data_IF_653380458694
#
_entry.id   IF_653380458694
#
_cell.length_a   1.000
_cell.length_b   1.000
_cell.length_c   1.000
_cell.angle_alpha   90.00
_cell.angle_beta   90.00
_cell.angle_gamma   90.00
#
_symmetry.space_group_name_H-M   'P 1'
#
loop_
_entity.id
_entity.type
_entity.pdbx_description
1 polymer ?
#
# COMPACT_ATOMS: atom_id res chain seq x y z
N UNK A 1 -2.59 6.44 -3.04
CA UNK A 1 -2.22 5.02 -1.94
C UNK A 1 -1.21 5.06 -0.81
N UNK A 2 -1.49 5.22 0.22
CA UNK A 2 -0.40 5.95 1.30
C UNK A 2 0.87 5.12 1.46
N UNK A 3 1.52 4.22 0.89
CA UNK A 3 2.33 3.70 1.14
C UNK A 3 3.44 4.44 0.45
N UNK A 4 3.51 5.23 -0.58
CA UNK A 4 4.69 6.04 -0.85
C UNK A 4 5.78 6.63 -0.08
N UNK A 5 4.53 7.38 1.22
CA UNK A 5 5.41 7.97 1.85
C UNK A 5 6.09 7.17 2.94
N UNK A 6 5.78 6.03 3.07
CA UNK A 6 6.46 4.87 3.91
C UNK A 6 7.94 4.61 3.15
N UNK A 7 7.86 4.23 1.66
CA UNK A 7 8.78 3.85 1.32
C UNK A 7 9.90 4.92 0.56
N UNK A 8 9.14 6.30 0.60
CA UNK A 8 10.33 7.49 0.71
C UNK A 8 10.86 7.60 1.84
N UNK A 9 10.70 7.17 3.20
CA UNK A 9 11.16 7.51 4.31
C UNK A 9 12.40 6.08 4.93
N UNK A 10 12.18 5.30 3.90
CA UNK A 10 13.53 4.15 4.28
C UNK A 10 14.67 4.31 3.61
N UNK A 11 14.29 5.41 2.50
CA UNK A 11 15.88 6.09 2.20
C UNK A 11 16.62 7.10 2.80
N UNK A 12 15.47 7.86 3.85
CA UNK A 12 16.26 8.96 4.53
C UNK A 12 16.42 8.63 5.97
N UNK A 13 16.66 7.14 6.44
CA UNK A 13 16.18 6.50 7.69
C UNK A 13 18.11 6.19 8.28
N UNK A 14 18.83 6.75 8.80
CA UNK A 14 19.90 6.77 9.69
C UNK A 14 19.75 6.15 10.57
N UNK A 15 19.10 5.00 11.04
CA UNK A 15 19.02 4.31 11.72
C UNK A 15 18.66 2.70 11.01
N UNK A 16 18.49 2.74 9.69
CA UNK A 16 18.45 1.52 8.92
C UNK A 16 20.07 1.41 7.88
N UNK A 17 20.60 -0.07 8.41
CA UNK A 17 21.79 0.16 7.60
C UNK A 17 21.15 -0.24 6.23
N UNK A 18 22.38 -0.46 5.45
CA UNK A 18 21.97 0.04 3.82
C UNK A 18 21.50 -1.72 3.61
N UNK A 19 21.88 -2.35 3.57
CA UNK A 19 21.93 -3.76 3.50
C UNK A 19 20.22 -4.15 4.14
N UNK A 20 20.24 -3.60 5.09
CA UNK A 20 18.29 -4.00 6.34
C UNK A 20 17.56 -3.20 4.65
N UNK A 21 18.04 -1.91 4.50
CA UNK A 21 17.39 -1.57 3.66
C UNK A 21 16.56 -1.64 2.27
N UNK A 22 16.87 -2.32 1.77
CA UNK A 22 16.01 -3.50 0.74
C UNK A 22 15.24 -4.71 1.10
N UNK A 23 15.95 -5.28 2.68
CA UNK A 23 14.80 -5.68 2.70
C UNK A 23 13.39 -5.25 3.27
N UNK A 24 13.66 -4.22 4.10
CA UNK A 24 12.67 -3.39 4.53
C UNK A 24 11.37 -2.81 2.83
N UNK A 25 12.42 -2.55 2.19
CA UNK A 25 11.67 -1.68 1.04
C UNK A 25 11.22 -3.12 0.30
N UNK A 26 11.36 -4.29 -0.01
CA UNK A 26 10.71 -5.21 -0.02
C UNK A 26 9.40 -5.39 0.51
N UNK A 27 9.43 -5.26 1.62
CA UNK A 27 8.52 -6.01 2.74
C UNK A 27 7.54 -5.32 2.47
N UNK A 28 7.71 -3.44 2.37
CA UNK A 28 6.61 -2.50 2.15
C UNK A 28 6.29 -2.87 0.70
N UNK A 29 6.70 -3.04 -0.37
CA UNK A 29 6.52 -3.25 -1.59
C UNK A 29 5.55 -4.71 -1.53
N UNK A 30 5.53 -5.71 -1.30
CA UNK A 30 4.89 -6.74 -1.17
C UNK A 30 3.44 -6.38 -0.26
N UNK A 31 3.59 -5.49 0.78
CA UNK A 31 1.99 -5.46 1.68
C UNK A 31 1.60 -4.49 0.72
N UNK A 32 2.06 -3.34 -0.25
CA UNK A 32 1.75 -2.63 -1.19
C UNK A 32 0.93 -3.37 -2.14
N UNK A 33 1.43 -4.38 -2.59
CA UNK A 33 0.93 -5.51 -3.40
C UNK A 33 -0.44 -6.30 -3.24
N UNK A 34 -0.77 -6.86 -1.68
CA UNK A 34 -1.46 -7.26 -1.33
C UNK A 34 -2.59 -5.97 -1.12
N UNK A 35 -2.53 -5.05 -0.75
CA UNK A 35 -3.08 -3.85 -0.71
C UNK A 35 -3.87 -3.80 -1.61
N UNK A 36 -3.22 -3.82 -2.80
CA UNK A 36 -3.89 -3.59 -4.26
C UNK A 36 -4.37 -4.72 -5.06
N UNK A 37 -4.27 -5.91 -4.37
CA UNK A 37 -5.05 -6.77 -4.68
C UNK A 37 -6.46 -7.01 -3.96
N UNK A 38 -6.84 -6.24 -2.79
CA UNK A 38 -7.63 -6.13 -2.21
C UNK A 38 -7.65 -7.02 -0.50
N UNK A 39 -6.07 -7.54 -0.87
CA UNK A 39 -5.48 -8.59 0.23
C UNK A 39 -5.45 -7.32 1.81
N UNK A 40 -5.96 -6.71 2.50
CA UNK A 40 -5.65 -5.50 2.99
C UNK A 40 -5.72 -5.87 4.51
N UNK A 41 -5.97 -7.12 4.90
CA UNK A 41 -5.82 -7.75 6.16
C UNK A 41 -4.20 -8.56 6.31
N UNK A 42 -4.04 -9.12 5.33
CA UNK A 42 -2.70 -9.88 5.09
C UNK A 42 -1.67 -8.88 4.88
N UNK A 43 -1.80 -7.16 3.81
CA UNK A 43 -1.30 -6.34 4.10
C UNK A 43 -0.77 -5.63 5.53
N UNK A 44 -1.93 -5.60 6.51
CA UNK A 44 -1.61 -5.14 7.70
C UNK A 44 -0.43 -6.04 8.65
N UNK A 45 -1.12 -7.70 8.91
CA UNK A 45 -0.22 -8.33 9.58
C UNK A 45 1.18 -8.66 8.76
N UNK A 46 1.61 -8.32 7.50
CA UNK A 46 2.67 -8.24 7.37
C UNK A 46 3.44 -6.52 7.32
N UNK A 47 3.02 -5.54 7.17
CA UNK A 47 3.57 -4.48 8.41
C UNK A 47 3.63 -4.21 9.66
N UNK A 48 2.28 -4.85 10.45
CA UNK A 48 2.67 -5.40 11.85
C UNK A 48 3.82 -6.08 12.28
N UNK A 49 4.76 -6.97 10.95
CA UNK A 49 5.10 -7.99 11.65
C UNK A 49 6.53 -7.24 11.32
N UNK A 50 6.50 -6.73 9.98
CA UNK A 50 8.06 -5.74 9.66
C UNK A 50 8.13 -4.66 11.16
N UNK A 51 7.30 -3.90 11.54
CA UNK A 51 6.89 -2.96 12.98
C UNK A 51 7.36 -3.46 14.02
N UNK A 52 7.20 -4.89 14.29
CA UNK A 52 7.51 -5.62 15.31
C UNK A 52 9.16 -5.87 15.19
N UNK A 53 9.83 -5.86 14.17
CA UNK A 53 10.79 -6.73 14.12
C UNK A 53 11.78 -5.24 14.07
N UNK A 54 11.42 -4.22 13.85
CA UNK A 54 11.99 -2.86 14.00
C UNK A 54 11.91 -2.64 15.14
N UNK A 55 10.85 -2.49 16.25
CA UNK A 55 11.02 -1.74 17.25
C UNK A 55 11.61 -2.86 18.08
N UNK A 56 12.40 -3.89 18.00
CA UNK A 56 13.85 -3.73 18.71
C UNK A 56 14.95 -2.94 18.38
N UNK A 57 14.75 -2.16 17.67
CA UNK A 57 15.85 -1.59 17.18
C UNK A 57 15.86 0.01 18.19
N UNK A 58 17.33 0.31 18.62
CA UNK A 58 17.27 1.89 19.34
C UNK A 58 16.75 2.81 18.60
N UNK A 59 16.16 3.41 18.80
CA UNK A 59 15.57 5.32 17.93
C UNK A 59 14.61 4.39 16.84
N UNK A 60 14.21 3.53 16.89
CA UNK A 60 13.41 3.38 15.38
C UNK A 60 11.89 4.20 15.83
N UNK A 61 11.40 3.84 17.48
CA UNK A 61 10.22 4.43 17.41
C UNK A 61 10.16 6.22 17.58
N UNK A 62 11.09 6.69 17.22
CA UNK A 62 11.59 8.57 16.79
C UNK A 62 11.78 8.61 15.58
N UNK A 63 11.55 7.36 14.68
CA UNK A 63 12.20 7.98 13.09
C UNK A 63 11.06 7.77 12.12
N UNK A 64 10.97 8.89 11.09
CA UNK A 64 9.84 9.29 10.19
C UNK A 64 9.80 7.94 9.44
N UNK A 65 10.37 6.96 9.73
CA UNK A 65 10.14 5.43 9.11
C UNK A 65 8.76 5.44 9.97
N UNK A 66 8.83 4.92 11.44
CA UNK A 66 7.95 4.44 12.29
C UNK A 66 6.79 5.27 12.16
N UNK A 67 6.97 6.42 12.14
CA UNK A 67 5.56 7.57 11.88
C UNK A 67 4.45 7.21 10.47
N UNK A 68 5.80 6.61 9.38
CA UNK A 68 4.91 6.55 8.41
C UNK A 68 4.59 4.75 8.51
N UNK A 69 5.14 4.28 9.02
CA UNK A 69 4.74 2.40 9.06
C UNK A 69 3.41 2.63 9.62
N UNK A 70 3.13 3.69 11.19
CA UNK A 70 1.85 3.61 11.86
C UNK A 70 0.74 4.43 11.31
N UNK A 71 1.21 5.37 10.39
CA UNK A 71 0.09 5.54 9.38
C UNK A 71 -0.44 4.39 8.28
N UNK A 72 0.24 3.59 7.99
CA UNK A 72 0.04 2.58 6.84
C UNK A 72 -0.64 2.00 7.41
N UNK A 73 -0.50 1.45 8.93
CA UNK A 73 -0.84 0.39 9.65
C UNK A 73 -2.69 1.05 9.82
N UNK A 74 -2.37 2.23 10.52
CA UNK A 74 -3.93 2.85 11.03
C UNK A 74 -4.97 2.98 9.56
N UNK A 75 -4.67 3.34 8.02
CA UNK A 75 -5.38 3.13 7.06
C UNK A 75 -5.49 1.69 6.98
N UNK A 76 -4.74 0.87 6.39
CA UNK A 76 -5.01 -0.43 6.42
C UNK A 76 -6.25 -1.11 7.65
N UNK A 77 -5.62 -1.08 8.64
CA UNK A 77 -7.07 -1.20 9.77
C UNK A 77 -8.28 -0.90 9.56
N UNK A 78 -8.35 0.50 8.98
CA UNK A 78 -9.91 1.56 8.84
C UNK A 78 -10.56 0.59 7.62
N UNK A 79 -9.83 0.20 6.29
CA UNK A 79 -10.09 0.38 5.07
C UNK A 79 -9.93 -0.91 4.66
N UNK A 80 -9.61 -2.38 5.65
CA UNK A 80 -8.52 -3.54 5.11
C UNK A 80 -10.20 -4.12 4.71
N UNK A 81 -11.20 -4.47 5.02
CA UNK A 81 -13.13 -4.45 4.29
C UNK A 81 -13.74 -4.15 3.09
N UNK A 82 -12.85 -2.61 2.90
CA UNK A 82 -13.35 -1.50 1.97
C UNK A 82 -12.17 -1.29 0.81
N UNK A 83 -11.13 -1.85 0.90
CA UNK A 83 -10.08 -2.22 0.09
C UNK A 83 -10.67 -2.99 -1.17
N UNK A 84 -10.70 -1.90 -2.01
CA UNK A 84 -11.01 -2.79 -4.13
C UNK A 84 -9.71 -3.38 -4.75
N UNK A 85 -10.09 -4.38 -4.69
CA UNK A 85 -9.36 -5.33 -5.29
C UNK A 85 -9.05 -5.15 -6.60
N UNK A 86 -7.95 -3.82 -6.77
CA UNK A 86 -7.73 -3.30 -8.47
C UNK A 86 -7.05 -4.14 -9.11
N UNK A 87 -6.22 -5.48 -8.64
CA UNK A 87 -5.73 -6.27 -9.56
C UNK A 87 -6.85 -7.22 -10.38
N UNK A 88 -7.82 -7.26 -10.06
CA UNK A 88 -8.76 -8.23 -10.47
C UNK A 88 -9.58 -7.19 -11.25
N UNK A 89 -9.74 -5.64 -11.11
CA UNK A 89 -10.48 -4.72 -12.16
C UNK A 89 -9.45 -4.13 -13.18
N UNK A 90 -8.06 -4.11 -13.06
CA UNK A 90 -7.28 -3.89 -14.13
C UNK A 90 -7.70 -5.13 -15.48
N UNK A 91 -7.41 -6.57 -14.61
CA UNK A 91 -7.31 -7.60 -15.64
C UNK A 91 -9.12 -7.58 -16.45
N UNK A 92 -9.70 -7.27 -15.98
CA UNK A 92 -11.18 -7.34 -15.98
C UNK A 92 -11.32 -6.43 -16.96
N UNK A 93 -10.20 -5.06 -17.41
CA UNK A 93 -10.30 -3.83 -17.98
C UNK A 93 -11.43 -2.72 -17.61
N UNK A 94 -11.50 -2.96 -16.50
CA UNK A 94 -12.28 -2.04 -15.46
C UNK A 94 -11.22 -1.02 -15.60
N UNK A 95 -11.81 0.19 -15.57
CA UNK A 95 -11.27 1.26 -15.31
C UNK A 95 -10.71 1.69 -13.88
N UNK A 96 -9.38 2.02 -13.85
CA UNK A 96 -8.53 1.98 -12.48
C UNK A 96 -8.67 3.05 -11.76
N UNK A 97 -8.99 4.42 -12.25
CA UNK A 97 -9.74 5.90 -11.85
C UNK A 97 -10.97 5.39 -11.66
N UNK A 98 -11.48 6.59 -11.10
CA UNK A 98 -12.84 6.76 -10.70
C UNK A 98 -13.61 7.49 -11.63
N UNK A 99 -12.98 7.88 -12.66
CA UNK A 99 -13.70 8.21 -14.22
C UNK A 99 -15.07 8.03 -14.19
N UNK A 100 -15.97 8.70 -14.26
CA UNK A 100 -17.42 8.29 -14.27
C UNK A 100 -17.25 8.02 -16.09
N UNK A 101 -17.97 6.88 -16.15
CA UNK A 101 -17.59 6.45 -17.07
C UNK A 101 -18.90 7.25 -17.86
N UNK A 102 -19.12 8.24 -18.60
CA UNK A 102 -20.79 8.48 -19.31
C UNK A 102 -20.54 7.58 -20.23
N UNK A 103 -22.12 6.83 -20.07
CA UNK A 103 -22.86 6.13 -20.39
C UNK A 103 -23.52 6.90 -21.17
N UNK A 104 -23.46 6.75 -22.36
CA UNK A 104 -24.32 7.52 -23.31
C UNK A 104 -23.99 6.71 -24.80
N UNK A 105 -24.29 5.93 -25.50
CA UNK A 105 -26.15 5.53 -25.87
C UNK A 105 -26.72 5.06 -26.90
N UNK A 106 -26.84 4.03 -26.73
CA UNK A 106 -27.49 3.20 -27.92
C UNK A 106 -28.19 4.25 -29.41
N UNK A 107 -27.52 3.47 -30.07
CA UNK A 107 -28.05 3.06 -31.84
C UNK A 107 -28.72 4.62 -32.56
N UNK A 108 -29.17 4.69 -33.87
CA UNK A 108 -28.76 3.52 -34.70
C UNK A 108 -28.05 3.68 -35.80
N UNK A 109 -28.01 2.83 -36.70
CA UNK A 109 -27.77 2.86 -38.11
C UNK A 109 -28.87 3.43 -39.11
N UNK A 110 -28.71 3.96 -39.87
CA UNK A 110 -29.49 3.92 -41.28
C UNK A 110 -28.99 5.62 -41.73
N UNK A 111 -28.61 5.53 -43.47
CA UNK A 111 -28.74 4.58 -43.74
C UNK A 111 -28.02 5.22 -45.79
#
# INVERSE_FOLDING_TARGET
MKFKAAQRSVFGSKVIDSLERESIETEIMHAKWLAWHGKGRKALERIKALDAQLLTRTGYELSTLWWNLDRVCGYLRSNASTLVNYGGRHRKGLPISGGVRCESGHQPTHG
#
